data_IF_744189687486
#
_entry.id   IF_744189687486
#
_cell.length_a   1.000
_cell.length_b   1.000
_cell.length_c   1.000
_cell.angle_alpha   90.00
_cell.angle_beta   90.00
_cell.angle_gamma   90.00
#
_symmetry.space_group_name_H-M   'P 1'
#
loop_
_entity.id
_entity.type
_entity.pdbx_description
1 polymer ?
2 water ?
#
# COMPACT_ATOMS: atom_id res chain seq x y z
N UNK A 1 -8.15 -18.00 -11.83
CA UNK A 1 -8.77 -16.63 -11.93
C UNK A 1 -7.81 -15.56 -11.40
N UNK A 2 -7.31 -14.73 -12.31
CA UNK A 2 -6.33 -13.71 -11.98
C UNK A 2 -6.94 -12.35 -12.18
N UNK A 3 -6.78 -11.49 -11.18
CA UNK A 3 -7.24 -10.11 -11.27
C UNK A 3 -6.05 -9.20 -10.95
N UNK A 4 -6.14 -7.93 -11.36
CA UNK A 4 -5.07 -6.97 -11.12
C UNK A 4 -5.56 -5.53 -11.07
N UNK A 5 -4.70 -4.64 -10.63
CA UNK A 5 -5.06 -3.24 -10.52
C UNK A 5 -3.88 -2.40 -10.10
N UNK A 6 -4.16 -1.19 -9.66
CA UNK A 6 -3.12 -0.22 -9.31
C UNK A 6 -3.72 0.78 -8.33
N UNK A 7 -3.09 0.94 -7.18
CA UNK A 7 -3.53 1.91 -6.19
C UNK A 7 -2.61 3.12 -6.35
N UNK A 8 -3.17 4.26 -6.73
CA UNK A 8 -2.40 5.49 -6.81
C UNK A 8 -2.60 6.19 -5.52
N UNK A 9 -1.53 6.38 -4.74
CA UNK A 9 -1.64 7.00 -3.41
C UNK A 9 -1.45 8.50 -3.39
N UNK A 10 -0.71 9.03 -4.36
CA UNK A 10 -0.48 10.46 -4.45
C UNK A 10 0.37 11.04 -3.34
N UNK A 11 0.25 12.35 -3.21
CA UNK A 11 1.12 13.16 -2.38
C UNK A 11 0.81 12.84 -0.94
N UNK A 12 1.84 12.72 -0.10
CA UNK A 12 1.65 12.29 1.31
C UNK A 12 1.02 13.34 2.26
N UNK A 13 0.87 14.57 1.78
CA UNK A 13 0.06 15.60 2.46
C UNK A 13 -1.41 15.15 2.67
N UNK A 14 -1.93 14.30 1.78
CA UNK A 14 -3.29 13.78 1.86
C UNK A 14 -3.33 12.42 2.54
N UNK A 15 -2.19 12.00 3.10
CA UNK A 15 -2.10 10.67 3.75
C UNK A 15 -2.41 10.79 5.22
N UNK A 16 -2.90 9.70 5.79
CA UNK A 16 -3.33 9.67 7.16
C UNK A 16 -2.16 9.48 8.12
N UNK A 17 -2.20 10.20 9.22
CA UNK A 17 -1.27 9.99 10.31
C UNK A 17 -1.85 8.80 11.06
N UNK A 18 -1.04 7.77 11.26
CA UNK A 18 -1.47 6.58 11.98
C UNK A 18 -0.51 6.26 13.13
N UNK A 19 -0.99 5.53 14.14
CA UNK A 19 -0.11 5.08 15.20
C UNK A 19 0.84 4.00 14.71
N UNK A 20 2.11 4.15 15.08
CA UNK A 20 3.15 3.22 14.67
C UNK A 20 2.94 1.81 15.24
N UNK A 21 3.27 0.78 14.46
CA UNK A 21 3.27 -0.59 14.97
C UNK A 21 4.66 -1.24 14.91
N UNK A 22 5.67 -0.38 14.83
CA UNK A 22 7.04 -0.79 14.90
C UNK A 22 7.74 0.19 15.83
N UNK A 23 8.29 -0.31 16.95
CA UNK A 23 9.03 0.49 17.91
C UNK A 23 10.06 1.43 17.28
N UNK A 24 10.61 1.06 16.13
CA UNK A 24 11.61 1.88 15.41
C UNK A 24 11.13 2.99 14.47
N UNK A 25 9.82 3.17 14.32
CA UNK A 25 9.27 4.16 13.38
C UNK A 25 8.36 5.17 14.06
N UNK A 26 8.71 6.45 13.90
CA UNK A 26 7.88 7.56 14.36
C UNK A 26 7.24 8.28 13.15
N UNK A 27 6.24 9.11 13.43
CA UNK A 27 5.56 9.86 12.39
C UNK A 27 5.12 8.95 11.21
N UNK A 28 4.62 7.77 11.55
CA UNK A 28 4.16 6.82 10.55
C UNK A 28 2.89 7.33 9.88
N UNK A 29 2.79 7.14 8.57
CA UNK A 29 1.72 7.75 7.76
C UNK A 29 1.39 6.84 6.60
N UNK A 30 0.10 6.61 6.37
CA UNK A 30 -0.31 5.72 5.28
C UNK A 30 -1.56 6.16 4.52
N UNK A 31 -1.57 5.89 3.22
CA UNK A 31 -2.78 5.96 2.42
C UNK A 31 -3.23 4.52 2.28
N UNK A 32 -4.07 4.06 3.21
CA UNK A 32 -4.56 2.69 3.19
C UNK A 32 -5.72 2.58 2.23
N UNK A 33 -5.88 1.43 1.57
CA UNK A 33 -7.05 1.19 0.75
C UNK A 33 -7.59 -0.20 0.99
N UNK A 34 -8.90 -0.26 1.02
CA UNK A 34 -9.65 -1.48 1.20
C UNK A 34 -10.23 -1.78 -0.18
N UNK A 35 -9.54 -2.66 -0.90
CA UNK A 35 -9.89 -3.00 -2.27
C UNK A 35 -10.72 -4.25 -2.28
N UNK A 36 -11.79 -4.21 -3.07
CA UNK A 36 -12.67 -5.33 -3.28
C UNK A 36 -12.48 -5.85 -4.72
N UNK A 37 -12.41 -7.17 -4.87
CA UNK A 37 -12.27 -7.76 -6.19
C UNK A 37 -13.57 -7.62 -6.96
N UNK A 38 -13.48 -7.44 -8.28
CA UNK A 38 -14.67 -7.41 -9.12
C UNK A 38 -15.38 -8.76 -9.03
N UNK A 39 -14.62 -9.85 -9.15
CA UNK A 39 -15.13 -11.22 -8.94
C UNK A 39 -14.65 -11.84 -7.63
N UNK A 40 -15.56 -11.99 -6.65
CA UNK A 40 -15.18 -12.60 -5.39
C UNK A 40 -14.54 -13.97 -5.58
N UNK A 41 -13.67 -14.31 -4.65
CA UNK A 41 -13.03 -15.60 -4.65
C UNK A 41 -13.73 -16.52 -3.65
N UNK A 42 -13.41 -17.80 -3.78
CA UNK A 42 -13.85 -18.83 -2.87
C UNK A 42 -13.02 -18.69 -1.61
N UNK A 43 -11.70 -18.80 -1.79
CA UNK A 43 -10.74 -18.64 -0.70
C UNK A 43 -9.83 -17.46 -1.00
N UNK A 44 -9.24 -16.86 0.04
CA UNK A 44 -8.20 -15.87 -0.16
C UNK A 44 -7.27 -16.23 -1.31
N UNK A 45 -7.18 -15.33 -2.31
CA UNK A 45 -6.19 -15.52 -3.35
C UNK A 45 -4.85 -15.16 -2.77
N UNK A 46 -3.80 -15.44 -3.52
CA UNK A 46 -2.50 -14.90 -3.20
C UNK A 46 -2.42 -13.53 -3.84
N UNK A 47 -1.99 -12.53 -3.08
CA UNK A 47 -1.88 -11.18 -3.61
C UNK A 47 -0.45 -10.71 -3.55
N UNK A 48 0.03 -10.14 -4.66
CA UNK A 48 1.35 -9.56 -4.70
C UNK A 48 1.24 -8.08 -4.95
N UNK A 49 2.09 -7.33 -4.25
CA UNK A 49 2.22 -5.90 -4.39
C UNK A 49 3.56 -5.53 -5.03
N UNK A 50 3.50 -4.51 -5.88
CA UNK A 50 4.64 -4.01 -6.62
C UNK A 50 4.51 -2.50 -6.64
N UNK A 51 5.53 -1.81 -6.17
CA UNK A 51 5.59 -0.36 -6.28
C UNK A 51 5.99 -0.07 -7.71
N UNK A 52 5.11 0.58 -8.45
CA UNK A 52 5.38 0.90 -9.86
C UNK A 52 5.43 2.40 -10.10
N UNK A 53 5.38 3.19 -9.04
CA UNK A 53 5.60 4.60 -9.20
C UNK A 53 6.13 5.20 -7.93
N UNK A 54 7.09 6.10 -8.08
CA UNK A 54 7.72 6.78 -6.95
C UNK A 54 8.23 8.17 -7.33
N UNK A 55 8.04 9.08 -6.39
CA UNK A 55 8.46 10.47 -6.52
C UNK A 55 8.71 10.91 -5.08
N UNK A 56 9.98 10.91 -4.69
CA UNK A 56 10.38 11.11 -3.31
C UNK A 56 11.37 12.27 -3.20
N UNK A 57 11.24 13.04 -2.12
CA UNK A 57 12.14 14.17 -1.85
C UNK A 57 13.53 13.66 -1.54
N UNK A 58 14.53 14.25 -2.20
CA UNK A 58 15.92 13.80 -2.09
C UNK A 58 16.69 14.26 -0.84
N UNK A 59 16.28 15.37 -0.23
CA UNK A 59 16.99 15.91 0.95
C UNK A 59 16.77 15.06 2.21
N UNK A 60 15.91 14.06 2.10
CA UNK A 60 15.60 13.17 3.22
C UNK A 60 15.63 11.73 2.74
N UNK A 61 15.84 10.81 3.68
CA UNK A 61 15.89 9.38 3.38
C UNK A 61 14.64 8.89 2.69
N UNK A 62 14.86 7.92 1.81
CA UNK A 62 13.79 7.20 1.14
C UNK A 62 13.33 6.16 2.13
N UNK A 63 12.09 6.31 2.59
CA UNK A 63 11.46 5.37 3.49
C UNK A 63 10.07 5.06 2.95
N UNK A 64 9.88 3.86 2.42
CA UNK A 64 8.58 3.42 1.90
C UNK A 64 8.31 1.94 2.16
N UNK A 65 7.04 1.61 2.29
CA UNK A 65 6.60 0.23 2.35
C UNK A 65 5.33 0.12 1.51
N UNK A 66 5.24 -0.94 0.73
CA UNK A 66 4.00 -1.32 0.07
C UNK A 66 3.42 -2.39 0.98
N UNK A 67 2.46 -2.00 1.80
CA UNK A 67 2.02 -2.87 2.87
C UNK A 67 0.74 -3.62 2.54
N UNK A 68 0.82 -4.95 2.63
CA UNK A 68 -0.33 -5.81 2.52
C UNK A 68 -0.76 -6.21 3.94
N UNK A 69 -2.00 -5.85 4.32
CA UNK A 69 -2.52 -6.09 5.67
C UNK A 69 -3.27 -7.41 5.72
N UNK A 70 -4.21 -7.61 4.81
CA UNK A 70 -5.04 -8.82 4.85
C UNK A 70 -5.68 -9.10 3.52
N UNK A 71 -5.95 -10.37 3.27
CA UNK A 71 -6.58 -10.80 2.04
C UNK A 71 -7.71 -11.71 2.44
N UNK A 72 -8.90 -11.38 1.97
CA UNK A 72 -10.08 -12.17 2.23
C UNK A 72 -10.51 -12.69 0.89
N UNK A 73 -11.53 -13.56 0.86
CA UNK A 73 -12.00 -13.99 -0.46
C UNK A 73 -12.64 -12.86 -1.31
N UNK A 74 -13.11 -11.80 -0.66
CA UNK A 74 -13.75 -10.71 -1.38
C UNK A 74 -12.88 -9.47 -1.67
N UNK A 75 -11.73 -9.34 -1.02
CA UNK A 75 -10.90 -8.15 -1.20
C UNK A 75 -9.64 -8.18 -0.38
N UNK A 76 -8.96 -7.04 -0.28
CA UNK A 76 -7.78 -6.96 0.55
C UNK A 76 -7.55 -5.56 1.02
N UNK A 77 -6.71 -5.44 2.03
CA UNK A 77 -6.31 -4.16 2.56
C UNK A 77 -4.81 -3.99 2.36
N UNK A 78 -4.44 -2.88 1.73
CA UNK A 78 -3.05 -2.59 1.45
C UNK A 78 -2.84 -1.10 1.60
N UNK A 79 -1.59 -0.67 1.76
CA UNK A 79 -1.32 0.77 1.91
C UNK A 79 0.03 1.25 1.39
N UNK A 80 0.10 2.52 0.97
CA UNK A 80 1.38 3.20 0.83
C UNK A 80 1.70 3.67 2.21
N UNK A 81 2.90 3.35 2.69
CA UNK A 81 3.29 3.61 4.06
C UNK A 81 4.65 4.28 4.06
N UNK A 82 4.76 5.35 4.84
CA UNK A 82 6.05 6.04 5.08
C UNK A 82 6.20 6.45 6.56
N UNK A 83 7.37 6.95 6.94
CA UNK A 83 7.58 7.36 8.32
C UNK A 83 8.73 8.36 8.47
N UNK A 84 8.93 8.85 9.69
CA UNK A 84 9.89 9.92 9.98
C UNK A 84 9.71 11.13 9.04
N UNK A 85 10.78 11.74 8.54
CA UNK A 85 10.63 12.95 7.73
C UNK A 85 10.78 12.70 6.23
N UNK A 86 10.41 11.50 5.77
CA UNK A 86 10.37 11.19 4.35
C UNK A 86 9.24 12.00 3.74
N UNK A 87 9.47 12.53 2.54
CA UNK A 87 8.45 13.24 1.80
C UNK A 87 8.19 12.54 0.48
N UNK A 88 7.01 11.96 0.30
CA UNK A 88 6.68 11.40 -1.02
C UNK A 88 5.65 12.26 -1.75
N UNK A 89 5.95 12.52 -3.02
CA UNK A 89 5.08 13.31 -3.86
C UNK A 89 4.08 12.43 -4.56
N UNK A 90 4.50 11.20 -4.89
CA UNK A 90 3.57 10.17 -5.35
C UNK A 90 4.12 8.76 -5.22
N UNK A 91 3.20 7.82 -5.17
CA UNK A 91 3.56 6.43 -5.03
C UNK A 91 2.39 5.60 -5.54
N UNK A 92 2.66 4.64 -6.40
CA UNK A 92 1.61 3.74 -6.87
C UNK A 92 2.03 2.31 -6.71
N UNK A 93 1.05 1.47 -6.46
CA UNK A 93 1.28 0.09 -6.15
C UNK A 93 0.41 -0.71 -7.07
N UNK A 94 1.04 -1.57 -7.85
CA UNK A 94 0.30 -2.50 -8.69
C UNK A 94 0.14 -3.80 -7.95
N UNK A 95 -0.92 -4.52 -8.26
CA UNK A 95 -1.18 -5.76 -7.58
C UNK A 95 -1.82 -6.76 -8.49
N UNK A 96 -1.67 -8.02 -8.11
CA UNK A 96 -2.32 -9.15 -8.74
C UNK A 96 -2.89 -10.03 -7.65
N UNK A 97 -4.00 -10.67 -7.98
CA UNK A 97 -4.63 -11.65 -7.13
C UNK A 97 -4.77 -12.91 -7.96
N UNK A 98 -4.45 -14.04 -7.35
CA UNK A 98 -4.47 -15.31 -8.04
C UNK A 98 -5.18 -16.32 -7.15
N UNK A 99 -6.20 -16.98 -7.71
CA UNK A 99 -6.83 -18.14 -7.07
C UNK A 99 -5.75 -19.18 -6.75
N UNK A 100 -5.67 -19.55 -5.48
CA UNK A 100 -4.72 -20.55 -5.04
C UNK A 100 -5.37 -21.93 -4.99
#
# INVERSE_FOLDING_TARGET
>A
RVQSGKINCGDDAGWAKVPSNDPGRDNTRELAKNITFASPYCRPPVVLLSITQLDVEQSQNLRVIARLYSVSPTGFKASCYTWHNTKVYSMSISWISIENY
#
